data_IF_519496371525
#
_entry.id   IF_519496371525
#
_cell.length_a   1.000
_cell.length_b   1.000
_cell.length_c   1.000
_cell.angle_alpha   90.00
_cell.angle_beta   90.00
_cell.angle_gamma   90.00
#
_symmetry.space_group_name_H-M   'P 1'
#
loop_
_entity.id
_entity.type
_entity.pdbx_description
1 polymer ?
#
# COMPACT_ATOMS: atom_id res chain seq x y z
N UNK A 1 -27.47 24.62 31.48
CA UNK A 1 -27.05 25.92 30.44
C UNK A 1 -27.31 24.22 29.34
N UNK A 2 -28.76 24.69 27.91
CA UNK A 2 -28.54 23.60 27.18
C UNK A 2 -27.20 23.91 25.98
N UNK A 3 -26.98 22.75 25.42
CA UNK A 3 -25.75 22.56 24.59
C UNK A 3 -26.41 23.16 23.40
N UNK A 4 -25.83 24.18 23.02
CA UNK A 4 -25.73 24.92 22.16
C UNK A 4 -25.63 24.12 20.42
N UNK A 5 -26.28 24.31 19.75
CA UNK A 5 -26.69 23.36 18.65
C UNK A 5 -24.79 22.89 17.89
N UNK A 6 -24.23 24.18 17.48
CA UNK A 6 -22.74 24.08 17.60
C UNK A 6 -22.17 23.26 18.43
N UNK A 7 -22.59 22.78 19.62
CA UNK A 7 -21.52 21.98 20.16
C UNK A 7 -21.84 20.48 20.05
N UNK A 8 -23.24 20.32 19.64
CA UNK A 8 -23.86 18.96 19.43
C UNK A 8 -23.25 18.67 17.70
N UNK A 9 -22.70 19.49 16.60
CA UNK A 9 -22.42 19.50 15.71
C UNK A 9 -20.59 19.67 15.43
N UNK A 10 -20.08 20.15 16.26
CA UNK A 10 -18.51 19.50 16.90
C UNK A 10 -18.36 18.25 17.10
N UNK A 11 -19.34 17.70 17.96
CA UNK A 11 -19.03 16.43 18.70
C UNK A 11 -19.35 15.50 17.50
N UNK A 12 -20.23 15.86 16.57
CA UNK A 12 -20.44 14.71 15.48
C UNK A 12 -19.30 14.83 14.56
N UNK A 13 -19.22 16.02 14.42
CA UNK A 13 -17.56 16.18 13.65
C UNK A 13 -16.45 15.67 13.89
N UNK A 14 -16.15 15.37 15.44
CA UNK A 14 -15.39 15.09 16.03
C UNK A 14 -15.33 13.19 15.89
N UNK A 15 -16.92 12.83 15.88
CA UNK A 15 -17.33 11.21 16.06
C UNK A 15 -17.05 11.65 14.29
N UNK A 16 -16.88 11.76 12.98
CA UNK A 16 -16.88 11.72 11.58
C UNK A 16 -15.07 11.59 11.94
N UNK A 17 -14.63 12.35 12.29
CA UNK A 17 -12.90 12.36 11.92
C UNK A 17 -12.27 11.14 12.97
N UNK A 18 -12.89 10.78 14.29
CA UNK A 18 -12.40 9.15 14.46
C UNK A 18 -12.39 8.22 14.03
N UNK A 19 -13.77 8.06 13.30
CA UNK A 19 -13.81 7.02 12.74
C UNK A 19 -13.08 7.13 11.43
N UNK A 20 -12.69 7.99 10.68
CA UNK A 20 -12.19 8.51 9.24
C UNK A 20 -10.19 7.76 9.83
N UNK A 21 -10.07 8.19 10.95
CA UNK A 21 -8.55 8.10 10.99
C UNK A 21 -8.62 6.32 11.78
N UNK A 22 -9.31 5.55 12.47
CA UNK A 22 -9.65 4.30 12.13
C UNK A 22 -9.43 3.56 10.89
N UNK A 23 -10.24 4.30 10.32
CA UNK A 23 -10.59 3.74 8.99
C UNK A 23 -8.99 3.02 8.14
N UNK A 24 -8.37 4.36 8.62
CA UNK A 24 -7.13 4.71 7.49
C UNK A 24 -5.94 3.96 8.34
N UNK A 25 -6.03 4.01 10.03
CA UNK A 25 -5.47 2.80 10.62
C UNK A 25 -5.46 1.18 9.93
N UNK A 26 -6.48 1.02 9.77
CA UNK A 26 -6.96 -0.50 9.19
C UNK A 26 -6.21 -0.44 8.29
N UNK A 27 -6.43 0.35 6.76
CA UNK A 27 -5.97 0.61 5.77
C UNK A 27 -4.43 0.47 5.46
N UNK A 28 -3.82 1.34 6.67
CA UNK A 28 -2.51 1.21 6.64
C UNK A 28 -1.78 -0.14 7.48
N UNK A 29 -2.73 -0.68 8.13
CA UNK A 29 -1.93 -2.33 8.59
C UNK A 29 -2.51 -3.22 7.23
N UNK A 30 -3.28 -3.22 6.46
CA UNK A 30 -3.52 -4.19 4.97
C UNK A 30 -2.39 -3.52 3.89
N UNK A 31 -2.01 -2.45 4.06
CA UNK A 31 -1.18 -1.58 3.28
C UNK A 31 0.25 -2.29 3.47
N UNK A 32 1.09 -3.06 4.77
CA UNK A 32 1.58 -3.06 5.48
C UNK A 32 1.84 -4.77 5.35
N UNK A 33 0.92 -5.48 5.31
CA UNK A 33 0.59 -6.94 5.01
C UNK A 33 1.16 -7.11 3.44
N UNK A 34 1.06 -6.36 2.53
CA UNK A 34 1.11 -6.13 1.16
C UNK A 34 2.62 -5.90 0.79
N UNK A 35 3.77 -5.67 1.76
CA UNK A 35 4.87 -5.04 1.47
C UNK A 35 5.96 -6.03 2.05
N UNK A 36 7.17 -6.16 1.59
CA UNK A 36 8.21 -7.12 2.01
C UNK A 36 8.78 -6.53 3.14
N UNK A 37 9.45 -7.03 4.19
CA UNK A 37 10.42 -6.60 4.96
C UNK A 37 11.53 -5.41 3.94
N UNK A 38 12.16 -4.68 4.50
CA UNK A 38 11.95 -3.83 5.76
C UNK A 38 10.59 -3.09 6.26
N UNK A 39 9.84 -3.01 5.16
CA UNK A 39 8.57 -1.78 4.73
C UNK A 39 7.42 -2.08 5.85
N UNK A 40 7.33 -3.38 5.78
CA UNK A 40 6.26 -4.05 6.49
C UNK A 40 6.64 -3.67 7.99
N UNK A 41 7.86 -3.94 8.46
CA UNK A 41 7.78 -3.72 10.21
C UNK A 41 8.09 -2.36 10.60
N UNK A 42 7.91 -1.71 9.58
CA UNK A 42 8.25 0.06 9.60
C UNK A 42 6.86 0.59 9.42
N UNK A 43 5.93 0.59 8.56
CA UNK A 43 4.29 0.69 8.49
C UNK A 43 3.75 0.17 9.50
N UNK A 44 3.82 -1.77 10.20
CA UNK A 44 2.87 -1.98 11.33
C UNK A 44 3.44 -0.92 12.57
N UNK A 45 4.63 -0.71 12.61
CA UNK A 45 5.02 0.33 14.13
C UNK A 45 4.53 1.25 13.85
N UNK A 46 4.26 1.97 12.90
CA UNK A 46 3.91 3.41 12.75
C UNK A 46 2.20 3.22 13.06
N UNK A 47 2.00 2.61 12.23
CA UNK A 47 -0.12 2.53 12.25
C UNK A 47 -0.16 1.74 13.42
N UNK A 48 0.32 0.81 14.64
CA UNK A 48 0.16 0.74 15.58
C UNK A 48 0.43 1.29 17.04
N UNK A 49 1.28 2.56 16.60
CA UNK A 49 1.32 3.35 17.49
C UNK A 49 0.32 4.94 17.00
N UNK A 50 -0.04 5.01 16.08
CA UNK A 50 -0.84 6.34 15.59
C UNK A 50 -2.44 5.25 16.25
N UNK A 51 -2.71 3.86 16.12
CA UNK A 51 -3.72 3.28 16.77
C UNK A 51 -4.06 3.45 18.38
N UNK A 52 -2.91 3.35 19.05
CA UNK A 52 -2.69 4.20 19.90
C UNK A 52 -3.72 5.31 20.65
N UNK A 53 -2.92 5.73 20.00
CA UNK A 53 -3.37 8.03 19.78
C UNK A 53 -4.73 7.68 19.81
N UNK A 54 -4.84 7.15 18.86
CA UNK A 54 -6.58 7.67 17.86
C UNK A 54 -7.73 6.75 19.21
N UNK A 55 -7.12 5.39 19.76
CA UNK A 55 -8.19 5.48 20.88
C UNK A 55 -8.29 6.44 22.25
N UNK A 56 -7.15 7.02 22.33
CA UNK A 56 -7.25 8.24 23.99
C UNK A 56 -8.30 9.39 22.98
N UNK A 57 -7.65 10.02 21.69
CA UNK A 57 -8.62 10.75 21.00
C UNK A 57 -9.81 10.16 21.04
N UNK A 58 -10.38 9.50 21.13
CA UNK A 58 -11.66 8.66 20.73
C UNK A 58 -12.53 9.15 22.28
N UNK A 59 -11.68 8.53 23.07
CA UNK A 59 -12.28 8.68 24.84
C UNK A 59 -12.53 10.49 24.81
N UNK A 60 -11.49 10.98 24.90
CA UNK A 60 -11.80 12.71 24.73
C UNK A 60 -12.52 13.08 23.71
N UNK A 61 -12.86 12.80 22.61
CA UNK A 61 -13.79 13.29 21.40
C UNK A 61 -15.31 13.80 22.08
N UNK A 62 -16.03 13.25 22.86
CA UNK A 62 -17.18 13.98 23.94
C UNK A 62 -16.93 14.78 25.35
N UNK A 63 -15.50 14.79 25.25
CA UNK A 63 -15.13 15.97 26.78
C UNK A 63 -14.40 17.18 25.93
N UNK A 64 -13.54 17.22 24.98
CA UNK A 64 -12.64 18.16 24.01
C UNK A 64 -13.15 17.73 22.43
N UNK A 65 -14.04 18.14 21.99
CA UNK A 65 -14.58 17.93 20.33
C UNK A 65 -13.64 18.10 19.37
N UNK A 66 -13.16 20.16 19.86
CA UNK A 66 -12.58 20.94 18.80
C UNK A 66 -10.87 19.55 18.80
N UNK A 67 -10.38 19.70 19.88
CA UNK A 67 -9.01 18.86 20.07
C UNK A 67 -9.01 17.73 19.73
N UNK A 68 -9.87 17.03 19.71
CA UNK A 68 -10.77 15.59 18.77
C UNK A 68 -10.58 15.27 17.53
N UNK A 69 -10.70 16.07 17.40
CA UNK A 69 -11.51 16.61 15.73
C UNK A 69 -9.67 16.58 15.11
N UNK A 70 -8.93 17.92 15.70
CA UNK A 70 -7.65 18.39 15.15
C UNK A 70 -6.79 16.85 15.81
N UNK A 71 -6.52 15.99 16.59
CA UNK A 71 -5.61 15.24 16.79
C UNK A 71 -6.19 13.93 15.91
N UNK A 72 -7.62 13.58 15.65
CA UNK A 72 -7.58 12.60 14.61
C UNK A 72 -7.15 13.13 13.27
N UNK A 73 -7.60 13.76 12.70
CA UNK A 73 -6.71 14.51 11.44
C UNK A 73 -5.54 13.91 11.39
N UNK A 74 -4.93 14.89 12.60
CA UNK A 74 -3.33 14.73 12.18
C UNK A 74 -2.62 13.09 12.41
N UNK A 75 -3.53 12.32 12.89
CA UNK A 75 -3.14 10.83 13.16
C UNK A 75 -3.59 10.09 11.66
N UNK A 76 -4.55 10.63 11.36
CA UNK A 76 -4.74 9.95 9.50
C UNK A 76 -4.23 11.01 8.65
N UNK A 77 -2.95 11.45 8.47
CA UNK A 77 -2.67 12.79 7.57
C UNK A 77 -0.69 11.68 7.98
N UNK A 78 -1.15 11.41 9.31
CA UNK A 78 0.65 10.68 9.09
C UNK A 78 0.76 9.31 8.84
N UNK A 79 -0.28 8.31 9.01
CA UNK A 79 -0.95 7.74 8.32
C UNK A 79 -0.15 7.68 6.90
N UNK A 80 -1.11 8.11 6.38
CA UNK A 80 -1.11 8.81 4.92
C UNK A 80 0.22 8.66 4.69
N UNK A 81 0.83 9.88 4.89
CA UNK A 81 2.00 9.81 4.71
C UNK A 81 3.06 8.83 4.68
N UNK A 82 3.35 7.86 5.73
CA UNK A 82 3.98 6.38 5.83
C UNK A 82 2.91 5.70 4.55
N UNK A 83 1.68 5.35 4.37
CA UNK A 83 1.40 4.86 3.51
C UNK A 83 2.10 5.98 2.09
N UNK A 84 1.96 6.37 1.67
CA UNK A 84 3.27 7.58 0.51
C UNK A 84 3.92 7.07 0.44
N UNK A 85 5.15 6.81 1.44
CA UNK A 85 6.42 6.86 1.69
C UNK A 85 6.61 5.54 1.05
N UNK A 86 5.86 4.29 1.64
CA UNK A 86 6.30 2.48 1.30
C UNK A 86 5.20 2.19 0.69
N UNK A 87 4.29 2.71 0.05
CA UNK A 87 3.41 2.42 -0.70
C UNK A 87 3.10 2.73 -2.20
N UNK A 88 4.34 3.78 -2.54
CA UNK A 88 4.51 4.01 -4.52
C UNK A 88 5.44 2.55 -4.57
N UNK A 89 4.93 2.29 -5.69
CA UNK A 89 6.16 1.51 -6.64
C UNK A 89 7.39 2.29 -7.11
N UNK A 90 8.03 2.41 -6.22
CA UNK A 90 9.69 3.08 -6.86
C UNK A 90 9.86 4.28 -5.87
N UNK A 91 9.57 4.45 -4.89
CA UNK A 91 9.95 5.35 -3.75
C UNK A 91 9.99 7.02 -3.70
N UNK A 92 9.51 7.56 -5.46
CA UNK A 92 9.26 8.80 -5.59
C UNK A 92 7.85 9.45 -5.08
N UNK A 93 7.98 9.44 -3.61
CA UNK A 93 6.63 10.38 -2.69
C UNK A 93 6.84 11.42 -2.47
N UNK A 94 5.89 12.47 -3.10
CA UNK A 94 6.29 14.10 -3.01
C UNK A 94 5.64 14.18 -1.40
N UNK A 95 5.77 14.92 -0.45
CA UNK A 95 4.45 15.14 0.57
C UNK A 95 3.37 15.73 0.08
N UNK A 96 3.25 16.34 -1.19
CA UNK A 96 2.01 16.91 -2.48
C UNK A 96 0.57 15.67 -2.09
N UNK A 97 1.71 14.38 -2.50
CA UNK A 97 0.58 13.64 -2.76
C UNK A 97 -0.17 13.03 -1.27
N UNK A 98 0.31 13.21 -0.75
CA UNK A 98 -0.47 13.35 0.95
C UNK A 98 -1.83 13.92 0.94
N UNK A 99 -2.97 13.67 0.35
CA UNK A 99 -4.18 14.11 0.53
C UNK A 99 -4.19 15.47 1.37
N UNK A 100 -4.54 16.48 0.65
CA UNK A 100 -4.41 17.47 1.79
C UNK A 100 -5.97 17.51 2.80
N UNK A 101 -6.95 16.99 2.50
CA UNK A 101 -8.75 16.84 2.80
C UNK A 101 -9.06 15.53 3.22
N UNK A 102 -9.43 14.93 4.01
CA UNK A 102 -10.39 13.85 4.49
C UNK A 102 -10.67 12.57 4.03
N UNK A 103 -9.54 12.34 3.07
CA UNK A 103 -9.75 11.13 1.93
C UNK A 103 -8.43 9.81 2.47
N UNK A 104 -7.55 10.51 3.47
CA UNK A 104 -6.57 9.47 3.96
C UNK A 104 -7.08 7.81 3.75
N UNK A 105 -8.01 7.32 4.40
CA UNK A 105 -8.00 5.78 4.18
C UNK A 105 -8.28 5.37 2.37
N UNK A 106 -9.00 6.13 1.39
CA UNK A 106 -9.23 5.81 0.48
C UNK A 106 -8.05 6.22 -0.41
N UNK A 107 -6.62 7.27 -0.08
CA UNK A 107 -5.59 7.29 -0.51
C UNK A 107 -4.85 5.89 -0.54
N UNK A 108 -4.83 5.71 1.12
CA UNK A 108 -4.18 4.56 1.54
C UNK A 108 -4.97 3.15 0.60
N UNK A 109 -6.09 3.07 0.16
CA UNK A 109 -6.33 2.00 -0.19
C UNK A 109 -6.06 1.91 -1.69
N UNK A 110 -5.61 3.37 -2.72
CA UNK A 110 -4.91 3.18 -3.56
C UNK A 110 -3.81 2.90 -3.87
N UNK A 111 -3.34 3.13 -2.60
CA UNK A 111 -1.94 2.47 -2.67
C UNK A 111 -1.68 1.15 -2.63
N UNK A 112 -2.39 0.67 -1.69
CA UNK A 112 -2.07 -0.61 -1.34
C UNK A 112 -2.78 -1.80 -2.82
N UNK A 113 -3.63 -1.29 -3.94
CA UNK A 113 -3.78 -1.73 -4.83
C UNK A 113 -2.65 -1.39 -5.69
N UNK A 114 -2.08 -0.30 -5.94
CA UNK A 114 -1.21 -0.30 -6.53
C UNK A 114 0.23 -0.70 -6.24
N UNK A 115 0.56 -0.99 -4.71
CA UNK A 115 1.58 -2.47 -4.29
C UNK A 115 1.16 -3.47 -4.75
N UNK A 116 -0.02 -4.14 -4.89
CA UNK A 116 -0.72 -5.31 -5.25
C UNK A 116 -0.76 -5.68 -6.44
N UNK A 117 -0.61 -4.27 -7.35
CA UNK A 117 -0.75 -5.19 -9.16
C UNK A 117 0.54 -5.85 -9.45
N UNK A 118 1.68 -5.21 -9.30
CA UNK A 118 3.23 -5.64 -9.77
C UNK A 118 3.34 -6.83 -9.17
N UNK A 119 3.20 -7.36 -8.12
CA UNK A 119 2.87 -8.56 -6.54
C UNK A 119 2.48 -9.51 -7.99
N UNK A 120 1.20 -9.93 -8.09
CA UNK A 120 0.49 -10.16 -9.25
C UNK A 120 1.21 -10.65 -10.55
N UNK A 121 1.68 -9.51 -11.12
CA UNK A 121 2.07 -9.86 -12.35
C UNK A 121 3.64 -10.69 -12.42
N UNK A 122 4.38 -10.27 -11.09
CA UNK A 122 5.68 -10.93 -10.49
C UNK A 122 5.12 -11.97 -10.73
N UNK A 123 4.24 -12.45 -9.86
CA UNK A 123 3.52 -14.29 -9.70
C UNK A 123 3.59 -14.32 -10.77
N UNK A 124 2.18 -13.98 -11.69
CA UNK A 124 1.80 -14.68 -13.44
C UNK A 124 2.95 -14.58 -13.61
N UNK A 125 3.98 -13.67 -14.02
CA UNK A 125 4.92 -13.69 -15.12
C UNK A 125 5.72 -15.12 -15.13
N UNK A 126 6.27 -15.13 -13.09
CA UNK A 126 7.38 -15.64 -12.92
C UNK A 126 6.60 -17.32 -12.69
N UNK A 127 5.38 -17.56 -12.60
CA UNK A 127 4.45 -19.08 -12.85
C UNK A 127 4.54 -19.28 -14.37
N UNK A 128 4.13 -18.69 -15.20
CA UNK A 128 4.39 -18.38 -16.66
C UNK A 128 5.83 -19.43 -17.13
N UNK A 129 7.12 -17.91 -17.11
CA UNK A 129 8.22 -18.56 -17.36
C UNK A 129 8.48 -20.12 -16.50
N UNK A 130 8.21 -20.29 -15.38
CA UNK A 130 8.23 -21.65 -15.16
C UNK A 130 7.61 -22.85 -15.41
N UNK A 131 6.61 -22.33 -15.94
CA UNK A 131 5.77 -23.48 -17.16
C UNK A 131 6.19 -23.33 -17.73
N UNK A 132 6.39 -22.39 -18.67
CA UNK A 132 6.99 -22.45 -20.50
C UNK A 132 8.51 -23.21 -20.21
N UNK A 133 9.37 -22.88 -18.75
CA UNK A 133 10.64 -23.94 -18.83
C UNK A 133 10.43 -25.19 -18.44
N UNK A 134 9.28 -25.60 -17.77
CA UNK A 134 9.22 -26.94 -17.90
C UNK A 134 8.51 -27.71 -18.82
N UNK A 135 7.63 -26.99 -19.70
CA UNK A 135 6.56 -27.80 -20.96
C UNK A 135 7.41 -27.24 -21.91
N UNK A 136 8.26 -26.42 -22.32
CA UNK A 136 9.14 -26.50 -23.14
C UNK A 136 10.48 -27.16 -23.30
N UNK A 137 10.75 -28.45 -24.01
CA UNK A 137 11.67 -29.56 -24.09
C UNK A 137 13.15 -28.63 -24.86
N UNK A 138 13.78 -28.24 -24.13
CA UNK A 138 15.38 -27.78 -24.31
C UNK A 138 15.62 -27.04 -25.02
N UNK A 139 16.31 -25.93 -24.94
CA UNK A 139 16.79 -25.49 -25.80
C UNK A 139 18.22 -26.42 -26.53
N UNK A 140 18.83 -27.46 -25.55
CA UNK A 140 19.41 -28.30 -26.24
C UNK A 140 19.77 -29.12 -27.39
N UNK A 141 17.75 -29.11 -27.78
CA UNK A 141 17.50 -30.16 -28.90
C UNK A 141 17.51 -28.92 -30.15
N UNK A 142 17.14 -27.62 -30.24
CA UNK A 142 17.44 -26.88 -31.26
C UNK A 142 18.62 -26.65 -31.38
N UNK A 143 19.40 -26.12 -30.25
CA UNK A 143 20.80 -26.34 -30.20
C UNK A 143 22.05 -27.36 -31.29
N UNK A 144 21.31 -28.54 -30.93
CA UNK A 144 22.31 -29.68 -31.78
C UNK A 144 21.59 -29.34 -33.28
N UNK A 145 20.32 -28.86 -33.51
CA UNK A 145 19.86 -28.66 -34.79
C UNK A 145 19.81 -28.27 -35.64
N UNK A 146 20.48 -26.56 -34.93
CA UNK A 146 21.07 -25.56 -35.46
C UNK A 146 22.73 -25.63 -35.69
N UNK A 147 23.48 -26.69 -34.86
CA UNK A 147 24.62 -26.56 -34.86
C UNK A 147 25.15 -27.76 -36.21
N UNK A 148 24.22 -28.86 -36.78
CA UNK A 148 23.98 -29.75 -37.74
C UNK A 148 23.43 -28.94 -38.81
N UNK A 149 22.67 -27.85 -38.76
CA UNK A 149 22.45 -27.49 -39.95
C UNK A 149 23.60 -26.35 -40.51
N UNK A 150 24.38 -25.40 -39.34
CA UNK A 150 25.76 -25.10 -39.71
C UNK A 150 26.50 -26.10 -40.29
N UNK A 151 26.86 -27.37 -40.09
CA UNK A 151 27.77 -27.99 -40.17
C UNK A 151 27.35 -28.61 -42.12
N UNK A 152 26.39 -28.68 -42.18
CA UNK A 152 25.53 -29.14 -43.41
C UNK A 152 25.70 -28.07 -44.74
N UNK A 153 25.87 -26.32 -43.86
CA UNK A 153 26.22 -25.57 -44.65
C UNK A 153 27.36 -25.32 -45.22
N UNK A 154 28.39 -25.79 -44.26
CA UNK A 154 29.73 -25.55 -44.79
C UNK A 154 30.06 -26.27 -45.96
N UNK A 155 29.89 -27.90 -45.51
CA UNK A 155 29.96 -28.56 -46.41
C UNK A 155 29.75 -28.61 -47.94
N UNK A 156 28.60 -27.78 -48.16
CA UNK A 156 27.68 -27.37 -49.46
C UNK A 156 28.29 -26.03 -49.96
N UNK A 157 29.66 -25.35 -49.52
CA UNK A 157 30.43 -24.06 -49.94
C UNK A 157 31.30 -24.72 -49.93
N UNK A 158 31.97 -25.52 -50.20
CA UNK A 158 33.08 -25.67 -50.63
C UNK A 158 33.30 -26.73 -52.19
#
# INVERSE_FOLDING_TARGET
MPKTAIDRDARRDAKRAVKDAERAAKQARKLASSLPEPAKSRVTAAASAEKRRIVIVKREADRVPYAARRAAKRSSARLERVAVRYGSAGGRASSSDASRKGRSAKSIERQRKQVEQPSKMAIVSGFRTLFTAITTPTDQERARKTAKERLRRMERGS
#
